data_IF_484459172927
#
_entry.id   IF_484459172927
#
_cell.length_a   1.000
_cell.length_b   1.000
_cell.length_c   1.000
_cell.angle_alpha   90.00
_cell.angle_beta   90.00
_cell.angle_gamma   90.00
#
_symmetry.space_group_name_H-M   'P 1'
#
loop_
_entity.id
_entity.type
_entity.pdbx_description
1 polymer ?
#
# COMPACT_ATOMS: atom_id res chain seq x y z
N UNK A 1 4.93 -13.76 -10.15
CA UNK A 1 4.99 -13.44 -9.28
C UNK A 1 3.30 -12.92 -9.24
N UNK A 2 2.20 -14.01 -9.27
CA UNK A 2 0.87 -13.99 -8.76
C UNK A 2 0.88 -13.97 -7.66
N UNK A 3 1.02 -12.72 -7.21
CA UNK A 3 1.20 -12.01 -5.49
C UNK A 3 -0.36 -11.58 -5.83
N UNK A 4 -1.73 -12.24 -6.96
CA UNK A 4 -2.74 -11.97 -6.96
C UNK A 4 -3.06 -12.33 -5.34
N UNK A 5 -2.59 -11.35 -4.72
CA UNK A 5 -4.27 -10.94 -4.90
C UNK A 5 -4.55 -10.77 -6.43
N UNK A 6 -5.37 -12.00 -6.96
CA UNK A 6 -6.22 -11.67 -7.70
C UNK A 6 -7.45 -10.53 -6.86
N UNK A 7 -7.37 -9.42 -6.81
CA UNK A 7 -8.27 -8.58 -6.62
C UNK A 7 -9.82 -9.01 -7.44
N UNK A 8 -10.36 -9.82 -6.41
CA UNK A 8 -11.47 -10.46 -6.58
C UNK A 8 -12.18 -9.31 -6.59
N UNK A 9 -12.65 -8.14 -7.43
CA UNK A 9 -13.70 -7.04 -7.79
C UNK A 9 -14.96 -7.61 -7.06
N UNK A 10 -15.01 -8.65 -7.19
CA UNK A 10 -16.78 -9.29 -6.87
C UNK A 10 -16.25 -9.46 -4.85
N UNK A 11 -15.01 -9.49 -4.42
CA UNK A 11 -15.06 -9.36 -3.16
C UNK A 11 -15.38 -8.19 -2.48
N UNK A 12 -16.43 -8.29 -1.26
CA UNK A 12 -17.59 -7.00 -0.86
C UNK A 12 -15.91 -6.22 -0.21
N UNK A 13 -14.86 -6.34 0.54
CA UNK A 13 -13.83 -6.43 0.90
C UNK A 13 -13.02 -4.88 -0.16
N UNK A 14 -13.41 -5.65 -1.54
CA UNK A 14 -12.96 -4.46 -2.60
C UNK A 14 -13.92 -3.56 -3.06
N UNK A 15 -15.12 -3.83 -2.95
CA UNK A 15 -16.45 -3.01 -3.21
C UNK A 15 -16.65 -1.87 -2.66
N UNK A 16 -15.29 -1.13 -2.03
CA UNK A 16 -15.43 0.18 -1.63
C UNK A 16 -16.54 0.93 -0.72
N UNK A 17 -17.35 -0.12 0.15
CA UNK A 17 -17.89 0.71 1.55
C UNK A 17 -16.45 0.00 2.69
N UNK A 18 -15.74 1.24 3.03
CA UNK A 18 -14.63 0.92 3.69
C UNK A 18 -15.72 1.56 4.99
N UNK A 19 -16.17 0.56 6.09
CA UNK A 19 -16.70 0.71 6.88
C UNK A 19 -15.67 0.77 8.40
N UNK A 20 -14.86 1.84 8.85
CA UNK A 20 -14.10 1.33 9.81
C UNK A 20 -14.49 0.75 11.02
N UNK A 21 -16.05 0.78 11.47
CA UNK A 21 -16.50 0.10 12.47
C UNK A 21 -16.54 -1.71 12.21
N UNK A 22 -16.62 -1.99 10.91
CA UNK A 22 -16.51 -3.38 10.57
C UNK A 22 -14.86 -3.96 10.04
N UNK A 23 -14.15 -3.13 10.28
CA UNK A 23 -12.38 -3.83 10.61
C UNK A 23 -12.76 -5.39 10.93
N UNK A 24 -12.11 -6.15 10.20
CA UNK A 24 -11.90 -7.06 10.19
C UNK A 24 -11.06 -7.81 11.50
N UNK A 25 -11.43 -7.77 12.66
CA UNK A 25 -10.37 -8.30 13.58
C UNK A 25 -9.07 -8.42 13.16
N UNK A 26 -7.68 -8.06 13.63
CA UNK A 26 -6.30 -8.57 12.99
C UNK A 26 -6.44 -10.50 12.75
N UNK A 27 -6.98 -10.97 11.89
CA UNK A 27 -6.90 -12.51 12.22
C UNK A 27 -5.22 -12.96 12.17
N UNK A 28 -5.26 -14.36 12.10
CA UNK A 28 -3.96 -15.28 11.85
C UNK A 28 -4.41 -15.05 10.19
N UNK A 29 -2.72 -14.99 9.72
CA UNK A 29 -2.21 -15.66 8.68
C UNK A 29 -3.15 -16.33 8.11
N UNK A 30 -3.57 -16.66 6.66
CA UNK A 30 -3.87 -17.73 6.18
C UNK A 30 -2.86 -18.69 6.02
N UNK A 31 -3.50 -20.23 6.53
CA UNK A 31 -2.35 -21.42 6.70
C UNK A 31 -1.81 -21.73 4.90
N UNK A 32 -2.74 -21.48 4.09
CA UNK A 32 -2.21 -21.86 2.99
C UNK A 32 -1.24 -20.70 2.30
N UNK A 33 -1.58 -19.49 3.00
CA UNK A 33 -0.68 -18.62 2.63
C UNK A 33 1.10 -18.76 3.08
N UNK A 34 0.79 -19.08 4.21
CA UNK A 34 2.07 -19.78 4.99
C UNK A 34 2.82 -20.91 4.32
N UNK A 35 1.64 -22.01 3.66
CA UNK A 35 2.34 -22.79 3.25
C UNK A 35 3.21 -22.95 1.96
N UNK A 36 2.72 -21.88 0.96
CA UNK A 36 2.86 -21.30 -0.32
C UNK A 36 4.48 -20.80 -0.19
N UNK A 37 4.31 -19.23 1.18
CA UNK A 37 5.44 -19.24 1.74
C UNK A 37 6.75 -20.05 1.48
N UNK A 38 6.54 -21.22 2.73
CA UNK A 38 7.76 -21.98 2.81
C UNK A 38 8.32 -22.67 1.72
N UNK A 39 7.04 -22.80 0.57
CA UNK A 39 7.61 -23.55 -0.60
C UNK A 39 8.85 -22.51 -1.67
N UNK A 40 8.35 -21.43 -1.96
CA UNK A 40 9.11 -20.24 -2.21
C UNK A 40 10.14 -20.48 -1.59
N UNK A 41 10.47 -20.08 -0.19
CA UNK A 41 11.64 -19.59 0.32
C UNK A 41 12.73 -21.40 0.40
N UNK A 42 12.03 -22.32 -0.07
CA UNK A 42 13.01 -23.59 -0.18
C UNK A 42 13.52 -23.56 -1.29
N UNK A 43 12.63 -23.45 -2.50
CA UNK A 43 12.83 -23.30 -3.67
C UNK A 43 14.24 -21.60 -4.20
N UNK A 44 14.22 -20.78 -3.34
CA UNK A 44 14.57 -19.74 -3.31
C UNK A 44 16.08 -19.09 -2.49
N UNK A 45 15.84 -19.78 -1.06
CA UNK A 45 16.99 -20.18 0.18
C UNK A 45 16.92 -21.16 0.47
N UNK A 46 17.45 -22.45 -0.13
CA UNK A 46 17.88 -23.26 0.47
C UNK A 46 18.45 -23.79 1.98
N UNK A 47 18.81 -22.57 2.53
CA UNK A 47 19.66 -22.63 3.53
C UNK A 47 19.05 -21.91 4.71
N UNK A 48 17.36 -21.99 4.35
CA UNK A 48 16.41 -22.05 5.13
C UNK A 48 15.76 -22.70 5.26
N UNK A 49 15.59 -24.07 4.67
CA UNK A 49 15.09 -25.27 4.60
C UNK A 49 14.36 -25.47 5.80
N UNK A 50 15.24 -26.05 7.10
CA UNK A 50 15.09 -26.01 8.38
C UNK A 50 14.55 -24.97 9.08
N UNK A 51 13.96 -23.65 8.57
CA UNK A 51 13.90 -22.50 9.21
C UNK A 51 11.90 -22.92 9.76
N UNK A 52 12.10 -22.53 11.10
CA UNK A 52 10.40 -22.56 11.44
C UNK A 52 9.91 -21.28 11.21
N UNK A 53 8.58 -20.97 11.82
CA UNK A 53 8.11 -19.84 11.65
C UNK A 53 7.77 -19.43 13.35
N UNK A 54 8.38 -18.42 13.33
CA UNK A 54 8.10 -17.70 14.42
C UNK A 54 7.09 -16.62 14.89
N UNK A 55 6.42 -16.00 14.08
CA UNK A 55 5.28 -15.61 14.16
C UNK A 55 4.79 -14.82 12.56
N UNK A 56 3.26 -14.74 12.50
CA UNK A 56 3.20 -14.31 11.63
C UNK A 56 1.71 -13.30 12.50
N UNK A 57 1.62 -12.40 11.03
CA UNK A 57 0.41 -11.29 11.51
C UNK A 57 0.04 -10.24 10.39
N UNK A 58 -1.03 -10.29 9.81
CA UNK A 58 -2.00 -9.06 8.83
C UNK A 58 -1.75 -8.02 9.37
N UNK A 59 -1.65 -6.98 8.09
CA UNK A 59 -1.77 -5.66 8.37
C UNK A 59 -2.96 -5.43 6.85
N UNK A 60 -2.89 -3.64 7.40
CA UNK A 60 -3.88 -3.07 6.07
C UNK A 60 -3.19 -2.11 5.33
N UNK A 61 -3.32 -2.18 4.07
CA UNK A 61 -2.53 -0.88 3.32
C UNK A 61 -3.81 0.06 3.26
N UNK A 62 -3.15 1.04 2.79
CA UNK A 62 -3.90 2.13 2.12
C UNK A 62 -3.92 2.29 0.57
N UNK A 63 -5.04 2.19 0.13
CA UNK A 63 -4.83 1.53 -1.30
C UNK A 63 -6.14 2.36 -2.12
N UNK A 64 -5.80 3.63 -2.67
CA UNK A 64 -6.99 4.50 -3.25
C UNK A 64 -7.78 3.38 -4.50
N UNK A 65 -8.90 3.81 -4.71
CA UNK A 65 -9.77 3.27 -5.59
C UNK A 65 -9.01 2.73 -7.01
N UNK A 66 -8.03 3.86 -7.60
CA UNK A 66 -6.94 3.80 -8.66
C UNK A 66 -5.94 3.66 -8.96
N UNK A 67 -5.67 2.84 -7.67
CA UNK A 67 -4.29 2.08 -7.35
C UNK A 67 -3.01 3.39 -7.52
N UNK A 68 -3.61 4.50 -7.44
CA UNK A 68 -2.03 5.68 -7.46
C UNK A 68 -1.84 6.39 -6.32
N UNK A 69 -0.61 6.61 -5.77
CA UNK A 69 -0.77 7.40 -4.49
C UNK A 69 -1.34 8.86 -4.83
N UNK A 70 -1.64 9.14 -3.41
CA UNK A 70 -2.04 10.62 -3.01
C UNK A 70 -1.01 11.15 -2.59
N UNK A 71 -0.37 12.25 -3.27
CA UNK A 71 0.80 13.10 -3.33
C UNK A 71 0.66 14.38 -3.10
N UNK A 72 0.85 15.62 -2.42
CA UNK A 72 1.01 16.93 -2.70
C UNK A 72 -0.48 17.40 -1.56
N UNK A 73 -0.72 18.80 -2.37
CA UNK A 73 -1.74 19.70 -1.31
C UNK A 73 -2.81 18.80 -1.38
N UNK A 74 -3.97 19.76 -0.22
CA UNK A 74 -5.55 19.10 -0.17
C UNK A 74 -6.25 20.43 -0.09
N UNK A 75 -7.60 20.42 0.03
CA UNK A 75 -8.25 21.81 -0.07
C UNK A 75 -7.79 22.53 1.59
N UNK A 76 -7.77 21.70 2.43
CA UNK A 76 -7.08 22.65 3.55
C UNK A 76 -6.50 23.40 3.59
N UNK A 77 -6.15 24.17 3.84
CA UNK A 77 -4.32 25.12 3.74
C UNK A 77 -3.75 24.57 4.81
N UNK A 78 -2.18 24.56 4.36
CA UNK A 78 -1.15 23.73 4.99
C UNK A 78 -0.89 22.41 5.52
N UNK A 79 -2.34 21.24 4.60
CA UNK A 79 -2.36 19.86 4.78
C UNK A 79 -1.79 19.28 3.53
N UNK A 80 -1.10 18.99 4.21
CA UNK A 80 -0.20 18.18 3.00
C UNK A 80 -0.66 16.45 2.80
N UNK A 81 -0.84 15.47 1.78
CA UNK A 81 -0.95 14.39 2.39
C UNK A 81 0.56 13.57 0.93
N UNK A 82 0.61 12.51 1.84
CA UNK A 82 1.66 11.65 0.71
C UNK A 82 1.29 10.01 1.44
N UNK A 83 0.43 9.59 1.02
CA UNK A 83 -0.36 8.16 1.42
C UNK A 83 -1.21 7.33 0.27
N UNK A 84 -1.47 5.87 0.16
CA UNK A 84 -1.93 5.70 -0.74
C UNK A 84 -1.08 4.55 -1.41
N UNK A 85 0.30 4.43 -0.81
CA UNK A 85 1.33 3.70 -2.03
C UNK A 85 0.88 2.13 -1.92
N UNK A 86 0.01 1.38 -1.53
CA UNK A 86 -0.37 0.14 -1.56
C UNK A 86 0.86 -0.26 -0.66
N UNK A 87 1.47 -1.78 -1.72
CA UNK A 87 2.41 -2.29 -1.67
C UNK A 87 3.71 -1.87 -1.62
N UNK A 88 3.84 -0.40 -2.64
CA UNK A 88 5.20 0.28 -3.14
C UNK A 88 5.62 0.78 -1.57
N UNK A 89 4.91 1.28 -0.99
CA UNK A 89 5.38 2.69 -0.07
C UNK A 89 7.10 2.54 0.42
N UNK A 90 7.47 1.67 0.85
CA UNK A 90 8.98 1.58 1.16
C UNK A 90 10.11 1.79 0.04
N UNK A 91 9.46 1.44 -1.41
CA UNK A 91 10.34 1.62 -2.55
C UNK A 91 10.07 2.84 -3.00
N UNK A 92 9.31 3.75 -3.18
CA UNK A 92 8.52 4.65 -3.33
C UNK A 92 9.11 6.13 -2.10
N UNK A 93 8.69 5.57 -0.81
CA UNK A 93 9.02 6.84 0.26
C UNK A 93 10.42 7.82 -0.23
N UNK A 94 11.37 7.08 -0.18
CA UNK A 94 12.82 7.91 0.01
C UNK A 94 12.08 8.53 -1.96
N UNK A 95 12.01 8.69 -2.79
CA UNK A 95 11.71 9.56 -4.28
C UNK A 95 10.83 10.88 -3.51
N UNK A 96 9.81 10.17 -2.76
CA UNK A 96 8.77 11.22 -2.98
C UNK A 96 9.13 12.53 -1.55
N UNK A 97 9.50 11.33 -0.66
CA UNK A 97 9.58 12.24 0.45
C UNK A 97 10.59 13.39 0.26
N UNK A 98 12.01 13.13 -1.11
CA UNK A 98 12.75 13.90 -1.25
C UNK A 98 12.70 15.24 -2.08
N UNK A 99 11.10 14.62 -2.60
CA UNK A 99 10.73 15.45 -3.31
C UNK A 99 9.43 16.82 -2.68
N UNK A 100 8.91 16.25 -1.67
CA UNK A 100 8.38 16.44 -0.95
C UNK A 100 8.48 18.07 -0.04
N UNK A 101 10.26 17.10 0.33
CA UNK A 101 10.47 18.73 1.60
C UNK A 101 11.26 19.20 0.26
N UNK A 102 11.45 19.51 -0.67
CA UNK A 102 11.68 20.76 -1.95
C UNK A 102 10.66 21.44 -1.80
N UNK A 103 9.17 20.87 -2.46
CA UNK A 103 8.20 21.29 -2.61
C UNK A 103 7.67 22.14 -1.34
N UNK A 104 7.64 21.97 0.10
CA UNK A 104 7.62 22.37 0.91
C UNK A 104 8.59 23.65 1.25
N UNK A 105 9.88 23.59 0.87
CA UNK A 105 10.54 24.77 1.09
C UNK A 105 10.43 25.63 0.27
N UNK A 106 10.65 25.56 -0.99
CA UNK A 106 11.19 25.95 -2.23
C UNK A 106 9.57 25.93 -3.18
N UNK A 107 8.74 25.38 -3.19
CA UNK A 107 7.81 25.26 -3.87
C UNK A 107 7.93 24.28 -5.13
N UNK A 108 8.75 23.65 -4.85
CA UNK A 108 9.58 23.13 -6.36
C UNK A 108 9.26 21.75 -6.52
N UNK A 109 9.02 20.87 -6.94
CA UNK A 109 8.47 19.63 -7.25
C UNK A 109 8.88 18.82 -8.59
N UNK A 110 9.37 18.09 -8.70
CA UNK A 110 9.47 16.99 -9.86
C UNK A 110 8.28 15.74 -10.29
N UNK A 111 7.96 15.38 -9.30
CA UNK A 111 6.97 14.09 -8.97
C UNK A 111 5.62 14.51 -8.39
N UNK A 112 5.22 15.67 -8.12
CA UNK A 112 3.92 16.30 -8.12
C UNK A 112 3.12 16.21 -9.13
N UNK A 113 2.89 15.17 -9.68
CA UNK A 113 2.02 15.04 -11.08
C UNK A 113 0.58 15.01 -10.76
N UNK A 114 -0.12 16.01 -11.43
CA UNK A 114 -1.57 15.84 -11.66
C UNK A 114 -2.29 14.37 -11.35
N UNK A 115 -1.58 13.52 -11.59
CA UNK A 115 -2.52 12.22 -11.60
C UNK A 115 -2.08 11.92 -10.43
N UNK A 116 -1.37 12.23 -9.54
CA UNK A 116 -1.18 11.93 -8.00
C UNK A 116 -1.90 12.58 -7.04
N UNK A 117 -2.28 13.98 -7.43
CA UNK A 117 -2.58 15.31 -6.96
C UNK A 117 -4.28 14.30 -6.10
N UNK A 118 -4.65 15.23 -4.77
CA UNK A 118 -5.49 15.01 -4.13
C UNK A 118 -7.30 15.48 -5.24
N UNK A 119 -6.54 16.40 -6.24
CA UNK A 119 -7.59 16.81 -7.00
C UNK A 119 -8.69 15.83 -7.72
N UNK A 120 -7.60 14.74 -7.96
CA UNK A 120 -8.11 13.70 -9.54
C UNK A 120 -9.26 12.87 -8.45
N UNK A 121 -9.25 13.05 -7.28
CA UNK A 121 -10.15 12.33 -6.26
C UNK A 121 -11.70 12.89 -6.30
N UNK A 122 -11.98 14.04 -6.51
CA UNK A 122 -12.66 15.15 -6.84
C UNK A 122 -13.56 15.60 -8.12
N UNK A 123 -12.79 14.58 -9.17
CA UNK A 123 -13.29 14.71 -10.35
C UNK A 123 -14.55 13.86 -10.50
N UNK A 124 -15.65 13.94 -10.43
CA UNK A 124 -16.78 12.88 -10.75
C UNK A 124 -16.97 12.85 -12.13
#
# INVERSE_FOLDING_TARGET
CKSHLSMDLDNPMHAGQWDPDKLPERGGTDDYFIEFLFEQMEKNVPGLVDAGLSSSWLSYRAEPRDFLPIIGDTPVKNYLLATGYGGNGVIEAPAVSRDLAKYIMRGESTLLLEEWAFSRLLKK
#
